data_IF_104184753153
#
_entry.id   IF_104184753153
#
_cell.length_a   1.000
_cell.length_b   1.000
_cell.length_c   1.000
_cell.angle_alpha   90.00
_cell.angle_beta   90.00
_cell.angle_gamma   90.00
#
_symmetry.space_group_name_H-M   'P 1'
#
loop_
_entity.id
_entity.type
_entity.pdbx_description
1 polymer ?
#
# COMPACT_ATOMS: atom_id res chain seq x y z
N UNK A 1 8.42 25.09 -0.83
CA UNK A 1 8.62 24.15 -0.21
C UNK A 1 8.71 22.84 -1.01
N UNK A 2 9.75 22.15 -0.96
CA UNK A 2 9.73 21.01 -1.85
C UNK A 2 8.90 19.94 -1.05
N UNK A 3 7.40 19.55 -1.51
CA UNK A 3 7.02 18.52 -1.00
C UNK A 3 7.96 17.16 -1.30
N UNK A 4 8.55 16.19 -0.24
CA UNK A 4 9.77 15.57 -0.23
C UNK A 4 8.76 14.33 -0.82
N UNK A 5 8.78 13.76 -1.97
CA UNK A 5 8.77 12.59 -2.53
C UNK A 5 8.19 11.22 -1.77
N UNK A 6 7.34 11.06 -1.33
CA UNK A 6 7.17 9.66 -0.38
C UNK A 6 8.13 8.82 -0.99
N UNK A 7 9.01 8.02 0.45
CA UNK A 7 9.62 6.82 0.46
C UNK A 7 9.33 5.83 -0.27
N UNK A 8 10.39 5.59 -1.20
CA UNK A 8 10.02 4.56 -2.14
C UNK A 8 10.14 3.25 -1.60
N UNK A 9 9.35 2.47 -2.32
CA UNK A 9 9.11 1.09 -1.68
C UNK A 9 10.34 0.16 -0.84
N UNK A 10 11.06 0.43 -1.80
CA UNK A 10 12.40 0.18 -0.99
C UNK A 10 13.28 0.34 -0.29
N UNK A 11 12.67 1.71 0.26
CA UNK A 11 13.42 2.32 1.29
C UNK A 11 12.30 1.67 2.37
N UNK A 12 11.06 1.59 2.33
CA UNK A 12 10.28 1.37 3.38
C UNK A 12 10.24 0.47 3.95
N UNK A 13 10.85 -0.74 3.03
CA UNK A 13 11.13 -2.83 2.65
C UNK A 13 12.48 -2.24 3.76
N UNK A 14 13.37 -1.61 3.61
CA UNK A 14 14.68 -1.67 4.32
C UNK A 14 14.45 -1.08 5.87
N UNK A 15 14.21 -0.32 5.62
CA UNK A 15 13.35 0.37 7.09
C UNK A 15 12.63 -0.29 8.30
N UNK A 16 11.33 -0.93 6.97
CA UNK A 16 11.15 -2.00 8.13
C UNK A 16 11.85 -3.46 8.43
N UNK A 17 12.99 -3.67 7.47
CA UNK A 17 13.69 -4.92 8.15
C UNK A 17 14.90 -4.33 9.39
N UNK A 18 15.08 -3.32 9.77
CA UNK A 18 15.67 -2.44 10.38
C UNK A 18 15.55 -2.19 11.53
N UNK A 19 13.84 -1.95 11.34
CA UNK A 19 12.79 -1.75 12.96
C UNK A 19 12.69 -3.41 13.48
N UNK A 20 12.83 -4.34 12.45
CA UNK A 20 12.58 -5.48 12.72
C UNK A 20 13.93 -5.95 13.87
N UNK A 21 15.53 -5.98 12.96
CA UNK A 21 16.31 -6.10 13.92
C UNK A 21 16.40 -5.22 14.80
N UNK A 22 15.82 -4.11 15.21
CA UNK A 22 16.23 -3.28 16.32
C UNK A 22 15.24 -4.25 17.70
N UNK A 23 14.32 -5.02 17.33
CA UNK A 23 13.01 -5.58 17.96
C UNK A 23 14.01 -6.33 19.34
N UNK A 24 15.45 -5.91 19.66
CA UNK A 24 16.06 -6.16 20.77
C UNK A 24 16.61 -5.33 22.06
N UNK A 25 17.37 -3.65 20.79
CA UNK A 25 17.95 -3.05 21.52
C UNK A 25 17.37 -1.65 20.77
N UNK A 26 16.75 -0.90 20.73
CA UNK A 26 16.00 0.35 20.40
C UNK A 26 16.97 1.23 20.73
N UNK A 27 17.50 2.30 19.85
CA UNK A 27 18.34 3.38 20.71
C UNK A 27 17.10 4.73 21.11
N UNK A 28 17.58 4.78 22.11
CA UNK A 28 17.26 5.63 23.11
C UNK A 28 16.32 7.01 22.40
N UNK A 29 17.04 7.49 21.57
CA UNK A 29 16.77 8.70 20.92
C UNK A 29 15.13 8.01 20.04
N UNK A 30 15.00 7.26 19.80
CA UNK A 30 13.45 7.04 19.34
C UNK A 30 12.75 6.85 20.27
N UNK A 31 12.65 7.07 21.43
CA UNK A 31 11.83 6.55 22.79
C UNK A 31 10.92 7.85 23.36
N UNK A 32 11.25 8.97 22.18
CA UNK A 32 10.41 10.48 22.62
C UNK A 32 9.28 10.73 21.45
N UNK A 33 8.62 9.30 20.58
CA UNK A 33 7.76 9.38 20.09
C UNK A 33 6.15 9.58 20.94
N UNK A 34 5.17 10.25 20.64
CA UNK A 34 4.25 10.68 21.21
C UNK A 34 3.33 9.22 20.81
N UNK A 35 2.98 7.84 21.55
CA UNK A 35 2.55 7.01 21.71
C UNK A 35 0.69 7.01 21.19
N UNK A 36 0.58 8.10 21.63
CA UNK A 36 -1.11 8.66 20.92
C UNK A 36 -1.03 8.71 19.36
N UNK A 37 -0.30 9.45 19.15
CA UNK A 37 0.03 10.03 17.84
C UNK A 37 0.21 9.00 16.73
N UNK A 38 1.45 8.26 17.31
CA UNK A 38 1.91 6.56 16.85
C UNK A 38 0.70 5.36 16.49
N UNK A 39 -0.13 5.54 17.40
CA UNK A 39 -1.22 4.25 17.18
C UNK A 39 -2.52 5.08 16.41
N UNK A 40 -3.02 6.65 16.53
CA UNK A 40 -3.29 6.80 15.63
C UNK A 40 -3.01 6.70 13.89
N UNK A 41 -1.20 7.00 13.66
CA UNK A 41 -0.88 6.76 12.88
C UNK A 41 -0.81 5.67 11.98
N UNK A 42 -0.49 4.52 12.67
CA UNK A 42 -1.00 2.96 12.53
C UNK A 42 -2.20 2.38 12.10
N UNK A 43 -3.17 3.10 13.02
CA UNK A 43 -4.77 2.63 12.48
C UNK A 43 -5.13 3.75 10.95
N UNK A 44 -4.54 4.84 10.69
CA UNK A 44 -4.60 5.39 9.83
C UNK A 44 -4.20 4.11 8.33
N UNK A 45 -2.93 3.77 8.70
CA UNK A 45 -2.04 3.46 7.63
C UNK A 45 -2.71 1.91 7.53
N UNK A 46 -3.41 1.26 8.33
CA UNK A 46 -4.09 0.21 8.39
C UNK A 46 -5.54 -0.02 7.20
N UNK A 47 -6.09 1.05 7.76
CA UNK A 47 -7.36 1.50 7.01
C UNK A 47 -7.05 2.59 5.65
N UNK A 48 -5.69 2.67 5.26
CA UNK A 48 -5.94 3.27 3.95
C UNK A 48 -4.98 1.49 2.79
N UNK A 49 -4.52 0.93 3.74
CA UNK A 49 -3.63 -0.86 3.00
C UNK A 49 -5.17 -1.42 3.24
N UNK A 50 -5.98 -1.10 3.25
CA UNK A 50 -7.47 -1.91 3.65
C UNK A 50 -8.03 -1.36 2.88
N UNK A 51 -8.78 -0.16 2.61
CA UNK A 51 -9.35 0.14 1.21
C UNK A 51 -8.66 0.21 -0.32
N UNK A 52 -7.52 0.28 -0.44
CA UNK A 52 -6.69 -0.14 -1.44
C UNK A 52 -6.92 -0.97 -1.84
N UNK A 53 -6.65 -1.94 -0.72
CA UNK A 53 -7.08 -3.87 -1.33
C UNK A 53 -8.32 -4.06 -2.14
N UNK A 54 -9.52 -3.47 -1.17
CA UNK A 54 -10.84 -3.40 -1.74
C UNK A 54 -11.02 -2.72 -3.04
N UNK A 55 -10.09 -1.79 -3.21
CA UNK A 55 -10.14 -1.06 -4.87
C UNK A 55 -9.59 -1.55 -5.36
N UNK A 56 -8.45 -2.32 -5.28
CA UNK A 56 -7.40 -3.26 -6.41
C UNK A 56 -8.32 -4.45 -6.55
N UNK A 57 -9.06 -5.15 -5.71
CA UNK A 57 -9.84 -6.45 -5.53
C UNK A 57 -11.05 -5.77 -7.12
N UNK A 58 -11.66 -4.94 -6.30
CA UNK A 58 -12.87 -4.79 -7.14
C UNK A 58 -12.66 -4.21 -8.63
N UNK A 59 -11.18 -3.22 -8.74
CA UNK A 59 -11.32 -2.56 -10.01
C UNK A 59 -10.48 -4.13 -11.42
N UNK A 60 -9.90 -4.85 -10.29
CA UNK A 60 -9.44 -6.64 -11.22
C UNK A 60 -10.56 -6.96 -11.73
N UNK A 61 -11.62 -7.16 -11.30
CA UNK A 61 -13.27 -7.46 -11.89
C UNK A 61 -13.79 -6.61 -12.62
N UNK A 62 -13.27 -5.56 -12.83
CA UNK A 62 -14.58 -4.56 -13.88
C UNK A 62 -13.05 -4.72 -15.09
N UNK A 63 -13.41 -5.91 -15.61
CA UNK A 63 -13.17 -6.39 -17.09
C UNK A 63 -13.73 -6.35 -18.09
N UNK A 64 -14.17 -5.80 -19.29
CA UNK A 64 -15.42 -6.26 -20.39
C UNK A 64 -14.75 -7.64 -20.98
N UNK A 65 -15.97 -8.44 -21.31
CA UNK A 65 -15.67 -10.03 -21.29
C UNK A 65 -15.94 -9.62 -23.10
N UNK A 66 -14.72 -9.66 -23.82
CA UNK A 66 -15.24 -9.30 -25.54
C UNK A 66 -16.21 -9.87 -26.10
N UNK A 67 -16.35 -11.74 -25.58
CA UNK A 67 -16.99 -12.27 -25.94
C UNK A 67 -18.42 -12.43 -25.83
N UNK A 68 -19.06 -11.30 -24.58
CA UNK A 68 -20.13 -11.03 -24.66
C UNK A 68 -20.42 -9.28 -25.48
N UNK A 69 -19.56 -8.92 -25.89
CA UNK A 69 -19.77 -7.61 -26.42
C UNK A 69 -20.27 -7.61 -28.05
N UNK A 70 -21.53 -8.07 -28.42
CA UNK A 70 -22.33 -8.24 -29.44
C UNK A 70 -21.32 -8.93 -30.49
N UNK A 71 -22.12 -8.47 -32.12
CA UNK A 71 -21.59 -9.48 -33.13
C UNK A 71 -20.66 -9.11 -33.92
N UNK A 72 -20.69 -7.31 -33.80
CA UNK A 72 -19.99 -6.23 -34.26
C UNK A 72 -18.27 -6.13 -34.07
N UNK A 73 -17.46 -6.64 -35.31
CA UNK A 73 -16.11 -6.34 -35.06
C UNK A 73 -15.71 -4.96 -33.90
N UNK A 74 -16.53 -3.89 -34.51
CA UNK A 74 -16.03 -2.55 -33.83
C UNK A 74 -16.59 -2.45 -32.85
N UNK A 75 -17.74 -3.07 -32.23
CA UNK A 75 -18.01 -2.70 -30.48
C UNK A 75 -16.55 -4.03 -29.64
N UNK A 76 -16.17 -5.29 -30.73
CA UNK A 76 -14.95 -5.79 -29.57
C UNK A 76 -13.81 -5.14 -29.75
N UNK A 77 -13.24 -4.31 -30.83
CA UNK A 77 -12.21 -3.16 -30.87
C UNK A 77 -12.13 -1.76 -29.58
N UNK A 78 -13.81 -1.45 -29.62
CA UNK A 78 -13.92 -0.38 -28.74
C UNK A 78 -13.60 -1.22 -27.13
N UNK A 79 -14.22 -2.68 -26.78
CA UNK A 79 -14.34 -3.24 -25.93
C UNK A 79 -12.92 -3.32 -25.25
N UNK A 80 -11.76 -3.68 -26.20
CA UNK A 80 -10.90 -4.37 -26.11
C UNK A 80 -9.85 -2.96 -25.45
N UNK A 81 -9.60 -1.90 -26.21
CA UNK A 81 -9.37 -0.61 -26.22
C UNK A 81 -9.70 0.10 -24.91
N UNK A 82 -11.04 0.00 -24.26
CA UNK A 82 -11.28 -0.11 -22.92
C UNK A 82 -10.53 -0.72 -21.57
N UNK A 83 -10.14 -1.78 -22.51
CA UNK A 83 -9.68 -3.11 -21.46
C UNK A 83 -7.70 -2.08 -21.16
N UNK A 84 -7.60 -2.18 -22.41
CA UNK A 84 -6.41 -1.90 -22.22
C UNK A 84 -6.19 -0.17 -21.81
N UNK A 85 -6.78 0.61 -21.92
CA UNK A 85 -6.54 1.77 -21.06
C UNK A 85 -7.00 1.44 -19.22
N UNK A 86 -8.38 0.69 -19.44
CA UNK A 86 -8.49 0.19 -17.75
C UNK A 86 -6.94 -0.57 -17.36
N UNK A 87 -6.47 -1.39 -17.97
CA UNK A 87 -5.20 -2.15 -17.02
C UNK A 87 -4.39 -1.19 -16.78
N UNK A 88 -4.12 -0.04 -17.18
CA UNK A 88 -2.88 1.19 -16.61
C UNK A 88 -3.73 1.50 -15.32
N UNK A 89 -4.88 1.93 -15.10
CA UNK A 89 -5.48 2.29 -14.32
C UNK A 89 -5.22 0.93 -13.21
N UNK A 90 -5.84 -0.44 -13.29
CA UNK A 90 -5.65 -1.35 -12.55
C UNK A 90 -4.14 -1.91 -12.01
N UNK A 91 -3.37 -1.17 -12.87
CA UNK A 91 -1.90 -1.43 -12.31
C UNK A 91 -1.33 -0.14 -11.56
N UNK A 92 -1.70 0.84 -11.64
CA UNK A 92 -1.26 1.78 -10.92
C UNK A 92 -2.22 1.66 -9.38
N UNK A 93 -3.59 1.15 -9.15
CA UNK A 93 -4.26 0.39 -7.89
C UNK A 93 -3.68 -0.17 -7.24
N UNK A 94 -2.71 -1.30 -7.90
CA UNK A 94 -2.51 -2.85 -7.58
C UNK A 94 -1.28 -1.84 -7.34
N UNK A 95 -0.44 -1.19 -7.69
CA UNK A 95 0.74 -0.67 -7.07
C UNK A 95 0.88 0.30 -5.73
N UNK A 96 -0.12 1.22 -5.80
CA UNK A 96 -0.91 1.67 -4.48
C UNK A 96 -1.41 0.95 -3.30
N UNK A 97 -1.71 -0.18 -3.44
CA UNK A 97 -2.13 -1.06 -2.38
C UNK A 97 -0.75 -2.03 -1.99
N UNK A 98 0.16 -2.05 -3.14
CA UNK A 98 1.42 -2.86 -2.71
C UNK A 98 2.20 -1.91 -1.35
N UNK A 99 2.03 -0.41 -2.06
CA UNK A 99 2.76 0.53 -1.23
C UNK A 99 1.89 0.78 0.39
N UNK A 100 0.89 0.56 0.22
CA UNK A 100 -0.33 1.26 1.53
C UNK A 100 0.02 -0.59 2.31
N UNK A 101 0.16 -1.67 1.52
CA UNK A 101 1.09 -2.99 2.32
C UNK A 101 2.29 -2.83 3.47
N UNK A 102 2.91 -2.21 2.31
CA UNK A 102 4.43 -2.02 2.86
C UNK A 102 4.24 -1.05 3.83
N UNK A 103 3.57 0.10 4.00
CA UNK A 103 3.67 0.99 4.81
C UNK A 103 3.01 0.59 6.37
N UNK A 104 1.71 -0.26 6.07
CA UNK A 104 1.43 -1.26 7.11
C UNK A 104 2.07 -1.74 8.10
N UNK A 105 2.89 -2.85 6.90
CA UNK A 105 4.20 -3.35 7.68
C UNK A 105 5.14 -2.49 8.36
N UNK A 106 6.30 -1.66 7.48
CA UNK A 106 6.40 -1.09 8.46
C UNK A 106 5.63 -0.25 9.94
N UNK A 107 4.73 0.04 10.02
CA UNK A 107 4.05 0.69 11.05
C UNK A 107 3.53 -0.48 12.25
N UNK A 108 3.82 -1.85 11.98
CA UNK A 108 4.13 -2.57 12.78
C UNK A 108 4.71 -3.08 13.34
N UNK A 109 6.17 -3.17 12.46
CA UNK A 109 7.44 -3.48 12.82
C UNK A 109 7.74 -2.13 14.04
N UNK A 110 7.49 -0.86 13.60
CA UNK A 110 7.59 0.34 14.33
C UNK A 110 7.19 -0.16 15.78
N UNK A 111 5.68 -0.53 15.93
CA UNK A 111 5.07 -0.81 16.86
C UNK A 111 5.53 -1.88 17.80
N UNK A 112 6.00 -2.77 17.58
CA UNK A 112 6.64 -3.91 17.86
C UNK A 112 7.64 -3.64 18.79
N UNK A 113 8.57 -2.91 17.83
CA UNK A 113 10.12 -2.55 18.21
C UNK A 113 10.01 -1.30 19.79
N UNK A 114 8.77 -0.47 19.56
CA UNK A 114 8.54 0.35 20.93
C UNK A 114 8.19 -0.55 22.28
N UNK A 115 7.06 -1.29 21.91
CA UNK A 115 6.63 -2.19 23.08
C UNK A 115 7.78 -3.20 23.42
N UNK A 116 8.72 -3.73 22.81
CA UNK A 116 9.48 -4.21 23.37
C UNK A 116 10.67 -3.63 24.08
N UNK A 117 10.90 -1.94 23.84
CA UNK A 117 11.52 -1.42 24.61
C UNK A 117 11.23 -1.30 26.14
N UNK A 118 10.33 -1.44 26.66
CA UNK A 118 9.24 -1.23 27.86
C UNK A 118 9.63 -2.60 28.86
N UNK A 119 9.99 -3.58 28.13
CA UNK A 119 10.41 -4.54 28.72
C UNK A 119 11.89 -4.51 29.32
#
# INVERSE_FOLDING_TARGET
MSVDEPPSLGSLNDSTQQLRQWGQNVPEDILKLDRAAMSQWFAAAGRLADALHEQAASAGNLKINEGVVGSFQSARVTARNLNETGDAIRQRISEYATFATALRDFSNAAYNALLDTDR
#
